data_IF_420460067450
#
_entry.id   IF_420460067450
#
_cell.length_a   1.000
_cell.length_b   1.000
_cell.length_c   1.000
_cell.angle_alpha   90.00
_cell.angle_beta   90.00
_cell.angle_gamma   90.00
#
_symmetry.space_group_name_H-M   'P 1'
#
loop_
_entity.id
_entity.type
_entity.pdbx_description
1 polymer ?
#
# COMPACT_ATOMS: atom_id res chain seq x y z
N UNK A 1 32.72 -6.82 -10.33
CA UNK A 1 32.23 -5.48 -10.75
C UNK A 1 30.18 -5.93 -10.12
N UNK A 2 29.93 -5.77 -8.91
CA UNK A 2 28.48 -5.58 -8.76
C UNK A 2 27.62 -5.07 -9.69
N UNK A 3 26.39 -4.91 -10.45
CA UNK A 3 25.41 -4.06 -10.94
C UNK A 3 24.19 -4.26 -10.16
N UNK A 4 23.93 -3.25 -9.44
CA UNK A 4 22.78 -2.88 -8.51
C UNK A 4 21.72 -2.43 -9.70
N UNK A 5 21.26 -3.03 -10.51
CA UNK A 5 20.28 -2.99 -11.24
C UNK A 5 18.88 -2.69 -10.86
N UNK A 6 18.26 -1.42 -10.73
CA UNK A 6 17.08 -1.12 -9.87
C UNK A 6 16.05 -1.11 -10.45
N UNK A 7 14.85 -1.66 -10.65
CA UNK A 7 13.25 -2.54 -11.00
C UNK A 7 12.99 -1.05 -11.59
N UNK A 8 12.98 -1.07 -13.05
CA UNK A 8 12.47 -0.41 -14.03
C UNK A 8 10.95 0.24 -13.52
N UNK A 9 10.17 -0.34 -12.91
CA UNK A 9 8.63 -0.08 -12.00
C UNK A 9 8.84 0.75 -11.03
N UNK A 10 9.43 0.18 -10.21
CA UNK A 10 9.35 0.84 -8.23
C UNK A 10 10.31 1.81 -8.05
N UNK A 11 11.91 1.30 -8.98
CA UNK A 11 12.95 2.04 -8.75
C UNK A 11 13.53 1.72 -7.61
N UNK A 12 13.48 0.20 -6.98
CA UNK A 12 14.05 -0.28 -5.52
C UNK A 12 15.00 -1.39 -6.19
N UNK A 13 15.83 -1.47 -5.59
CA UNK A 13 16.76 -2.81 -5.93
C UNK A 13 16.76 -3.92 -6.59
N UNK A 14 16.98 -4.77 -7.00
CA UNK A 14 16.83 -6.21 -7.79
C UNK A 14 17.51 -7.06 -6.88
N UNK A 15 16.81 -7.66 -5.58
CA UNK A 15 17.92 -8.79 -4.89
C UNK A 15 17.50 -10.13 -6.02
N UNK A 16 18.40 -10.84 -5.73
CA UNK A 16 19.00 -11.65 -6.39
C UNK A 16 17.57 -13.00 -6.27
N UNK A 17 17.10 -13.38 -7.29
CA UNK A 17 16.13 -14.49 -7.39
C UNK A 17 14.60 -13.74 -7.57
N UNK A 18 14.45 -12.41 -7.48
CA UNK A 18 12.84 -12.12 -7.52
C UNK A 18 13.00 -10.95 -8.77
N UNK A 19 13.95 -10.69 -10.05
CA UNK A 19 13.80 -10.18 -10.61
C UNK A 19 13.78 -11.04 -12.18
N UNK A 20 12.64 -10.41 -13.08
CA UNK A 20 12.81 -11.27 -14.60
C UNK A 20 13.05 -9.94 -15.51
N UNK A 21 13.92 -10.30 -16.73
CA UNK A 21 13.65 -9.42 -17.75
C UNK A 21 12.29 -9.96 -18.63
N UNK A 22 12.11 -8.75 -18.71
CA UNK A 22 10.87 -7.87 -19.81
C UNK A 22 11.35 -7.78 -21.19
N UNK A 23 11.56 -8.96 -22.46
CA UNK A 23 11.69 -8.51 -23.61
C UNK A 23 10.50 -7.50 -24.10
N UNK A 24 10.91 -6.89 -25.13
CA UNK A 24 10.52 -6.19 -26.20
C UNK A 24 8.64 -6.40 -25.96
N UNK A 25 8.00 -7.77 -26.55
CA UNK A 25 6.68 -7.94 -26.17
C UNK A 25 5.75 -7.42 -25.05
N UNK A 26 6.66 -7.65 -23.96
CA UNK A 26 6.39 -7.25 -22.76
C UNK A 26 6.42 -5.53 -22.54
N UNK A 27 7.35 -5.23 -23.08
CA UNK A 27 8.06 -3.56 -22.89
C UNK A 27 6.94 -2.69 -23.59
N UNK A 28 5.91 -3.54 -24.85
CA UNK A 28 4.55 -2.47 -25.32
C UNK A 28 3.85 -2.82 -24.31
N UNK A 29 3.49 -3.98 -23.70
CA UNK A 29 2.10 -3.72 -22.58
C UNK A 29 2.75 -2.78 -21.54
N UNK A 30 3.67 -2.93 -21.31
CA UNK A 30 4.14 -1.88 -20.03
C UNK A 30 4.21 -0.08 -20.53
N UNK A 31 4.50 0.29 -21.68
CA UNK A 31 4.55 1.23 -22.43
C UNK A 31 2.63 1.89 -22.36
N UNK A 32 1.85 1.11 -23.06
CA UNK A 32 0.47 1.51 -23.20
C UNK A 32 0.34 1.70 -21.73
N UNK A 33 0.02 1.04 -21.29
CA UNK A 33 -0.27 1.22 -19.74
C UNK A 33 -0.13 2.01 -18.73
N UNK A 34 1.65 2.34 -18.95
CA UNK A 34 2.12 3.85 -18.73
C UNK A 34 1.73 4.70 -19.11
N UNK A 35 1.15 4.88 -20.44
CA UNK A 35 0.76 6.15 -20.83
C UNK A 35 -0.78 6.16 -20.42
N UNK A 36 -1.60 5.12 -20.12
CA UNK A 36 -2.79 5.19 -19.56
C UNK A 36 -2.85 5.75 -18.27
N UNK A 37 -2.02 5.50 -17.27
CA UNK A 37 -2.04 6.26 -16.10
C UNK A 37 -1.02 7.23 -16.08
N UNK A 38 -0.70 7.96 -16.86
CA UNK A 38 0.09 9.20 -16.95
C UNK A 38 1.31 9.43 -16.33
N UNK A 39 1.89 8.06 -15.54
CA UNK A 39 3.41 7.70 -14.56
C UNK A 39 4.38 8.69 -15.44
N UNK A 40 4.53 8.82 -16.66
CA UNK A 40 5.34 9.13 -17.67
C UNK A 40 6.91 8.75 -17.80
N UNK A 41 6.98 7.08 -17.43
CA UNK A 41 7.53 5.99 -17.34
C UNK A 41 7.80 5.41 -19.00
N UNK A 42 7.12 5.90 -19.28
CA UNK A 42 7.30 5.34 -21.21
C UNK A 42 7.80 5.94 -21.42
N UNK A 43 8.60 6.91 -21.76
CA UNK A 43 9.71 8.01 -21.92
C UNK A 43 10.95 7.55 -21.93
N UNK A 44 11.37 7.16 -20.70
CA UNK A 44 12.63 6.01 -20.22
C UNK A 44 12.62 4.40 -20.98
N UNK A 45 11.48 3.67 -21.52
CA UNK A 45 11.02 2.81 -21.71
C UNK A 45 10.98 2.21 -23.43
N UNK A 46 10.25 3.32 -24.41
CA UNK A 46 10.35 3.24 -25.81
C UNK A 46 11.49 3.11 -26.45
N UNK A 47 12.86 3.83 -25.90
CA UNK A 47 14.09 3.70 -25.74
C UNK A 47 14.71 2.19 -25.73
N UNK A 48 14.45 1.14 -24.79
CA UNK A 48 15.07 0.09 -24.19
C UNK A 48 13.99 -1.79 -24.93
N UNK A 49 15.26 -1.98 -25.21
CA UNK A 49 14.78 -3.52 -25.59
C UNK A 49 14.94 -4.46 -24.46
N UNK A 50 15.23 -4.05 -23.17
CA UNK A 50 14.82 -5.12 -22.43
C UNK A 50 14.96 -3.94 -21.01
N UNK A 51 13.99 -4.53 -19.85
CA UNK A 51 13.92 -3.83 -18.91
C UNK A 51 13.58 -5.45 -17.79
N UNK A 52 14.32 -4.22 -16.87
CA UNK A 52 14.86 -5.75 -15.60
C UNK A 52 13.50 -4.66 -14.03
N UNK A 53 12.93 -6.09 -13.70
CA UNK A 53 11.86 -5.58 -13.19
C UNK A 53 11.63 -6.86 -12.02
N UNK A 54 10.83 -6.14 -10.79
CA UNK A 54 10.33 -7.33 -9.87
C UNK A 54 9.01 -8.07 -11.02
N UNK A 55 9.22 -9.21 -10.34
CA UNK A 55 7.69 -10.56 -11.38
C UNK A 55 6.51 -9.90 -10.93
N UNK A 56 6.50 -9.69 -9.72
CA UNK A 56 5.52 -8.67 -9.01
C UNK A 56 4.91 -7.45 -9.65
N UNK A 57 5.93 -6.42 -9.40
CA UNK A 57 5.51 -5.07 -10.05
C UNK A 57 5.10 -5.27 -11.71
N UNK A 58 5.46 -6.53 -12.37
CA UNK A 58 5.16 -6.67 -13.65
C UNK A 58 3.58 -6.77 -13.29
N UNK A 59 3.30 -7.63 -12.55
CA UNK A 59 1.68 -8.65 -12.15
C UNK A 59 1.11 -7.24 -12.43
N UNK A 60 1.48 -6.62 -11.08
CA UNK A 60 0.60 -5.45 -11.03
C UNK A 60 0.23 -4.46 -11.93
N UNK A 61 1.29 -3.68 -12.52
CA UNK A 61 1.35 -3.07 -13.81
C UNK A 61 0.55 -3.48 -14.51
N UNK A 62 0.63 -4.38 -15.26
CA UNK A 62 -0.06 -4.87 -16.13
C UNK A 62 -2.01 -5.41 -16.24
N UNK A 63 -1.94 -5.87 -15.12
CA UNK A 63 -3.14 -5.66 -14.61
C UNK A 63 -4.62 -4.37 -13.92
N UNK A 64 -3.58 -3.74 -13.44
CA UNK A 64 -4.46 -2.85 -12.92
C UNK A 64 -4.47 -1.21 -13.63
N UNK A 65 -5.86 -0.59 -14.64
CA UNK A 65 -5.50 0.33 -14.91
C UNK A 65 -6.09 1.75 -13.71
N UNK A 66 -5.14 1.32 -12.16
CA UNK A 66 -5.13 2.19 -11.55
C UNK A 66 -3.47 1.93 -10.53
N UNK A 67 -2.71 2.21 -11.66
CA UNK A 67 -1.64 1.71 -11.23
C UNK A 67 -0.70 3.09 -10.60
N UNK A 68 -1.48 4.45 -11.38
CA UNK A 68 -1.62 5.72 -10.68
C UNK A 68 -1.00 5.30 -8.93
N UNK A 69 -0.14 5.95 -8.30
CA UNK A 69 0.18 5.71 -6.43
C UNK A 69 0.78 3.81 -6.34
N UNK A 70 0.46 3.23 -6.86
CA UNK A 70 0.63 1.98 -6.47
C UNK A 70 2.50 1.32 -6.29
N UNK A 71 3.09 2.32 -6.89
CA UNK A 71 4.55 1.61 -6.96
C UNK A 71 5.28 2.56 -5.76
N UNK A 72 4.76 3.74 -5.25
CA UNK A 72 5.36 4.04 -4.44
C UNK A 72 5.32 3.19 -2.69
N UNK A 73 4.10 2.41 -2.36
CA UNK A 73 4.10 1.38 -1.75
C UNK A 73 2.82 0.42 -1.95
N UNK A 74 3.57 -1.04 -1.95
CA UNK A 74 2.75 -2.25 -1.99
C UNK A 74 3.67 -3.10 -1.31
N UNK A 75 3.05 -4.15 -0.32
CA UNK A 75 2.36 -5.44 -0.92
C UNK A 75 0.62 -4.63 -0.66
N UNK A 76 -0.39 -4.54 -1.62
CA UNK A 76 -1.12 -6.04 -2.48
C UNK A 76 -1.87 -7.09 -1.39
N UNK A 77 -3.42 -7.01 -1.34
CA UNK A 77 -4.38 -6.80 -2.66
C UNK A 77 -5.33 -5.75 -2.05
N UNK A 78 -6.50 -5.68 -2.77
CA UNK A 78 -7.19 -5.95 -4.03
C UNK A 78 -8.19 -5.14 -4.92
N UNK A 79 -8.72 -5.25 -5.36
CA UNK A 79 -10.11 -4.65 -6.26
C UNK A 79 -11.51 -4.53 -5.68
N UNK A 80 -12.08 -3.36 -6.22
CA UNK A 80 -13.47 -2.86 -6.54
C UNK A 80 -14.47 -3.51 -6.68
N UNK A 81 -15.76 -3.67 -6.25
CA UNK A 81 -17.00 -3.77 -6.54
C UNK A 81 -17.57 -4.75 -6.63
N UNK A 82 -18.11 -5.68 -6.28
CA UNK A 82 -19.43 -6.33 -6.57
C UNK A 82 -20.53 -6.17 -5.48
N UNK A 83 -21.34 -6.54 -4.95
CA UNK A 83 -22.25 -6.03 -3.85
C UNK A 83 -22.39 -7.26 -3.42
N UNK A 84 -21.14 -8.71 -3.32
CA UNK A 84 -21.03 -9.66 -2.51
C UNK A 84 -19.66 -9.54 -2.28
N UNK A 85 -19.29 -10.03 -0.61
CA UNK A 85 -18.18 -10.45 -0.24
C UNK A 85 -17.10 -9.87 -0.36
N UNK A 86 -17.05 -8.46 0.42
CA UNK A 86 -15.62 -7.79 0.57
C UNK A 86 -14.52 -8.58 0.99
N UNK A 87 -13.10 -9.16 0.41
CA UNK A 87 -12.16 -9.72 0.99
C UNK A 87 -12.25 -9.77 2.16
N UNK A 88 -12.51 -10.36 2.97
CA UNK A 88 -12.20 -10.41 4.81
C UNK A 88 -10.97 -9.48 5.13
N UNK A 89 -11.31 -8.41 5.92
CA UNK A 89 -10.26 -7.73 6.83
C UNK A 89 -10.30 -8.22 7.96
N UNK A 90 -9.30 -9.51 8.13
CA UNK A 90 -9.65 -9.69 9.58
C UNK A 90 -8.71 -9.11 10.50
N UNK A 91 -9.37 -8.35 11.29
CA UNK A 91 -8.51 -7.23 12.18
C UNK A 91 -8.15 -7.83 13.26
N UNK A 92 -7.97 -9.45 13.54
CA UNK A 92 -7.06 -10.18 14.12
C UNK A 92 -5.50 -10.54 13.90
N UNK A 93 -5.86 -10.20 12.37
CA UNK A 93 -4.38 -10.64 11.48
C UNK A 93 -3.91 -9.51 10.09
N UNK A 94 -4.33 -8.24 10.31
CA UNK A 94 -3.98 -7.62 9.69
C UNK A 94 -4.05 -6.26 10.48
N UNK A 95 -3.50 -5.18 10.38
CA UNK A 95 -3.10 -4.13 10.61
C UNK A 95 -4.19 -2.75 10.67
N UNK A 96 -4.99 -2.63 11.60
CA UNK A 96 -6.31 -2.01 10.74
C UNK A 96 -5.56 -0.01 10.23
N UNK A 97 -4.34 -0.29 10.26
CA UNK A 97 -3.82 1.31 10.20
C UNK A 97 -3.06 1.00 8.80
N UNK A 98 -2.34 0.11 8.60
CA UNK A 98 -1.76 -0.03 7.11
C UNK A 98 -2.27 -1.26 6.53
N UNK A 99 -3.14 -2.02 6.85
CA UNK A 99 -3.71 -2.84 5.80
C UNK A 99 -2.80 -4.26 5.85
N UNK A 100 -1.70 -3.92 5.85
CA UNK A 100 -0.30 -4.88 5.92
C UNK A 100 -0.77 -6.25 7.19
N UNK A 101 -0.86 -7.31 6.72
CA UNK A 101 -0.52 -8.80 8.06
C UNK A 101 0.36 -8.26 8.89
N UNK A 102 0.17 -8.67 10.20
CA UNK A 102 0.50 -8.44 11.49
C UNK A 102 1.41 -9.91 11.77
N UNK A 103 2.69 -9.70 10.91
CA UNK A 103 3.46 -10.61 11.01
C UNK A 103 4.35 -10.75 12.34
N UNK A 104 4.29 -11.69 13.28
CA UNK A 104 5.02 -12.16 14.63
C UNK A 104 6.78 -11.93 14.49
N UNK A 105 7.04 -11.05 13.92
CA UNK A 105 8.30 -10.60 14.02
C UNK A 105 9.03 -10.22 15.03
N UNK A 106 10.35 -10.44 15.53
CA UNK A 106 10.41 -10.23 16.94
C UNK A 106 11.45 -8.53 17.66
N UNK A 107 10.93 -7.94 16.21
CA UNK A 107 11.09 -6.37 15.80
C UNK A 107 10.34 -5.36 15.88
N UNK A 108 8.45 -5.79 15.16
CA UNK A 108 7.53 -4.95 15.11
C UNK A 108 6.17 -5.30 16.58
N UNK A 109 6.55 -4.11 17.13
CA UNK A 109 5.49 -4.22 18.63
C UNK A 109 3.99 -3.94 18.16
N UNK A 110 3.30 -5.40 17.91
CA UNK A 110 2.18 -5.63 17.80
C UNK A 110 1.08 -5.28 18.81
N UNK A 111 0.03 -4.30 18.58
CA UNK A 111 -0.68 -3.97 19.89
C UNK A 111 -2.33 -4.18 19.82
N UNK A 112 -3.00 -4.50 20.51
CA UNK A 112 -4.34 -4.57 20.44
C UNK A 112 -5.17 -3.59 21.04
N UNK A 113 -6.58 -2.99 20.35
CA UNK A 113 -7.46 -1.87 20.89
C UNK A 113 -7.79 -2.56 22.19
N UNK A 114 -7.84 -1.35 23.85
CA UNK A 114 -7.97 -1.48 24.72
C UNK A 114 -9.29 -1.06 24.90
N UNK A 115 -9.29 0.42 24.45
CA UNK A 115 -10.35 1.51 24.49
C UNK A 115 -11.09 1.89 23.56
N UNK A 116 -12.70 1.99 24.09
CA UNK A 116 -13.92 2.46 23.05
C UNK A 116 -14.00 3.44 21.96
N UNK A 117 -13.12 4.54 22.83
CA UNK A 117 -13.19 5.69 21.86
C UNK A 117 -12.08 5.52 20.45
N UNK A 118 -11.13 4.87 20.97
CA UNK A 118 -10.23 4.51 19.72
C UNK A 118 -10.12 4.40 18.30
N UNK A 119 -12.03 3.68 17.93
CA UNK A 119 -12.88 3.75 16.37
C UNK A 119 -12.80 5.08 15.64
N UNK A 120 -13.47 6.39 16.59
CA UNK A 120 -14.31 7.19 16.79
C UNK A 120 -12.88 8.31 16.33
N UNK A 121 -11.73 8.32 17.59
CA UNK A 121 -10.57 9.24 17.38
C UNK A 121 -9.93 8.67 16.14
N UNK A 122 -10.31 7.65 15.48
CA UNK A 122 -9.26 7.27 14.20
C UNK A 122 -9.52 7.88 13.23
N UNK A 123 -11.33 7.60 12.77
CA UNK A 123 -11.86 8.23 11.89
C UNK A 123 -11.85 9.81 12.27
N UNK A 124 -12.29 10.29 13.16
CA UNK A 124 -12.04 11.67 13.14
C UNK A 124 -10.63 12.41 12.49
N UNK A 125 -9.41 11.97 13.25
CA UNK A 125 -8.15 12.15 12.71
C UNK A 125 -8.32 11.42 10.56
N UNK A 126 -8.91 10.84 10.61
CA UNK A 126 -8.69 10.06 9.15
C UNK A 126 -9.24 10.79 8.19
N UNK A 127 -10.69 11.66 8.73
CA UNK A 127 -11.17 12.49 8.18
C UNK A 127 -10.40 13.69 7.92
N UNK A 128 -9.76 14.28 9.32
CA UNK A 128 -8.98 15.58 9.08
C UNK A 128 -7.47 15.10 8.11
N UNK A 129 -7.02 14.32 8.28
CA UNK A 129 -5.66 14.22 7.87
C UNK A 129 -5.92 13.82 5.84
N UNK A 130 -7.10 13.57 5.67
CA UNK A 130 -7.76 13.75 4.33
C UNK A 130 -6.59 13.32 3.06
N UNK A 131 -5.75 12.17 3.23
CA UNK A 131 -4.90 11.42 2.17
C UNK A 131 -4.93 10.26 2.76
N UNK A 132 -4.15 9.43 1.60
CA UNK A 132 -4.90 7.83 1.34
C UNK A 132 -4.49 7.01 2.55
N UNK A 133 -3.86 7.28 3.36
CA UNK A 133 -3.76 6.65 4.50
C UNK A 133 -4.98 6.82 5.48
N UNK A 134 -5.12 8.25 5.33
CA UNK A 134 -6.60 8.64 6.08
C UNK A 134 -7.75 8.22 6.00
N UNK A 135 -8.00 8.46 4.57
CA UNK A 135 -9.33 7.68 3.69
C UNK A 135 -9.29 6.54 4.37
N UNK A 136 -8.27 5.05 3.83
CA UNK A 136 -8.20 3.51 4.05
C UNK A 136 -8.42 3.66 5.66
N UNK A 137 -8.35 4.50 6.70
CA UNK A 137 -8.48 4.15 8.37
C UNK A 137 -9.80 4.44 8.27
N UNK A 138 -10.37 5.37 7.50
CA UNK A 138 -11.98 5.43 7.52
C UNK A 138 -13.04 4.46 7.02
N UNK A 139 -12.35 4.48 5.52
CA UNK A 139 -13.00 3.03 5.02
C UNK A 139 -13.15 1.79 5.59
N UNK A 140 -12.09 0.99 6.24
CA UNK A 140 -11.95 0.08 7.00
C UNK A 140 -12.79 0.49 8.87
N UNK A 141 -12.73 1.38 9.23
CA UNK A 141 -13.31 1.77 10.56
C UNK A 141 -15.04 2.01 10.25
N UNK A 142 -15.50 2.41 9.14
CA UNK A 142 -16.51 3.47 9.02
C UNK A 142 -18.22 1.94 9.45
N UNK A 143 -17.65 0.74 9.01
CA UNK A 143 -18.64 -0.31 9.04
C UNK A 143 -18.11 -1.10 10.46
N UNK A 144 -17.50 -0.58 11.40
CA UNK A 144 -17.18 -1.88 12.73
C UNK A 144 -17.73 -0.59 13.51
N UNK A 145 -18.64 -1.00 14.66
CA UNK A 145 -19.31 -0.24 15.75
C UNK A 145 -18.30 -0.28 16.56
N UNK A 146 -17.43 -1.48 16.90
CA UNK A 146 -16.57 -1.63 18.33
C UNK A 146 -15.05 -1.71 17.79
N UNK A 147 -13.87 -1.41 17.91
CA UNK A 147 -12.26 -1.98 17.54
C UNK A 147 -12.50 -3.68 18.56
N UNK A 148 -12.91 -3.50 20.00
CA UNK A 148 -12.20 -4.40 21.16
C UNK A 148 -13.40 -5.48 20.99
N UNK A 149 -14.50 -5.35 20.10
CA UNK A 149 -15.24 -6.32 19.72
C UNK A 149 -14.59 -7.49 18.29
N UNK A 150 -14.05 -6.87 17.83
CA UNK A 150 -13.28 -7.13 16.60
C UNK A 150 -12.05 -7.54 17.45
N UNK A 151 -11.00 -7.24 18.09
CA UNK A 151 -10.02 -7.63 18.72
C UNK A 151 -9.30 -6.90 17.67
N UNK A 152 -9.47 -6.14 17.23
CA UNK A 152 -8.48 -4.90 16.15
C UNK A 152 -7.02 -4.52 16.74
N UNK A 153 -6.24 -5.21 16.19
CA UNK A 153 -4.88 -5.24 16.16
C UNK A 153 -3.97 -3.98 15.25
N UNK A 154 -3.14 -3.41 15.68
CA UNK A 154 -2.25 -2.43 14.45
C UNK A 154 -0.55 -2.77 15.14
N UNK A 155 0.51 -2.35 14.33
CA UNK A 155 1.38 -2.28 14.75
C UNK A 155 1.67 -0.75 15.57
N UNK A 156 2.85 -1.02 16.52
CA UNK A 156 2.74 0.68 17.47
C UNK A 156 3.21 1.49 16.81
N UNK A 157 4.13 1.46 15.74
CA UNK A 157 5.14 2.11 14.98
C UNK A 157 3.90 2.85 13.47
N UNK A 158 2.89 2.20 13.42
CA UNK A 158 1.49 3.20 12.54
C UNK A 158 0.67 3.76 13.55
N UNK A 159 0.26 3.71 14.71
CA UNK A 159 -0.44 4.45 15.35
C UNK A 159 0.77 5.71 16.04
N UNK A 160 1.73 5.39 16.06
CA UNK A 160 3.08 6.37 16.74
C UNK A 160 2.51 7.07 15.41
N UNK A 161 2.68 6.89 13.61
CA UNK A 161 2.89 8.00 12.84
C UNK A 161 1.78 8.37 12.74
N UNK A 162 0.39 7.92 12.81
CA UNK A 162 -1.02 8.04 12.19
C UNK A 162 -1.44 9.30 13.44
N UNK A 163 -1.17 9.48 14.62
CA UNK A 163 -1.41 10.38 15.77
C UNK A 163 -0.56 11.41 15.75
N UNK A 164 1.08 11.18 15.21
CA UNK A 164 1.63 12.87 15.14
C UNK A 164 1.43 13.35 14.03
N UNK A 165 0.76 12.81 13.10
CA UNK A 165 0.03 14.16 12.05
C UNK A 165 -1.10 14.89 13.10
N UNK A 166 -1.48 14.30 13.82
CA UNK A 166 -2.52 15.10 14.74
C UNK A 166 -2.09 16.44 15.33
N UNK A 167 -0.98 15.92 16.01
CA UNK A 167 -0.25 16.82 16.80
C UNK A 167 0.27 18.05 16.48
N UNK A 168 0.91 17.64 14.49
CA UNK A 168 1.80 18.87 13.89
C UNK A 168 0.84 20.26 13.96
N UNK A 169 -0.71 20.13 13.57
CA UNK A 169 -1.45 21.09 13.27
C UNK A 169 -2.19 21.75 14.21
N UNK A 170 -2.10 21.15 16.05
CA UNK A 170 -2.24 21.87 17.14
C UNK A 170 -1.45 22.96 17.66
N UNK A 171 -0.30 22.60 17.07
CA UNK A 171 1.25 23.49 17.04
C UNK A 171 1.18 24.12 16.37
N UNK A 172 0.53 24.89 15.61
CA UNK A 172 0.62 26.19 14.51
C UNK A 172 -0.80 26.99 14.76
N UNK A 173 -1.42 27.67 16.17
CA UNK A 173 -1.80 28.66 16.45
C UNK A 173 -0.94 29.06 17.95
#
# INVERSE_FOLDING_TARGET
>A
MQQNSNCAICSYPLARGNCRIVGKKGISTLITQSKRVEDKKWLDWEKKEKLDCHEKCRLSYSVSGTYTQFALNAPNNNVVAARDEVPDFHYTDNCFICGLSIIKDAKTKICTVTQKETRDNLIAMGKERNDSLGISVVERLENISCLIRVQGRYHRTCMSHFNAYGFKKISMI
#
